data_IF_433751866569
#
_entry.id   IF_433751866569
#
_cell.length_a   1.000
_cell.length_b   1.000
_cell.length_c   1.000
_cell.angle_alpha   90.00
_cell.angle_beta   90.00
_cell.angle_gamma   90.00
#
_symmetry.space_group_name_H-M   'P 1'
#
loop_
_entity.id
_entity.type
_entity.pdbx_description
1 polymer ?
#
# COMPACT_ATOMS: atom_id res chain seq x y z
N UNK A 1 54.25 -24.99 13.88
CA UNK A 1 53.36 -24.56 13.45
C UNK A 1 53.39 -23.74 12.34
N UNK A 2 53.49 -24.31 11.38
CA UNK A 2 53.13 -23.82 10.00
C UNK A 2 52.05 -23.75 9.41
N UNK A 3 52.06 -22.80 8.19
CA UNK A 3 50.69 -22.56 7.29
C UNK A 3 49.65 -21.13 7.55
N UNK A 4 50.55 -19.87 8.06
CA UNK A 4 49.72 -18.57 7.97
C UNK A 4 50.75 -17.87 7.32
N UNK A 5 51.81 -17.88 7.15
CA UNK A 5 52.71 -16.93 6.67
C UNK A 5 52.94 -16.76 5.47
N UNK A 6 52.72 -17.90 4.69
CA UNK A 6 52.78 -18.61 3.19
C UNK A 6 51.78 -18.33 2.45
N UNK A 7 50.43 -18.07 3.15
CA UNK A 7 49.23 -18.26 2.24
C UNK A 7 48.63 -16.69 2.04
N UNK A 8 49.73 -15.30 2.23
CA UNK A 8 49.40 -14.14 2.69
C UNK A 8 49.98 -13.46 1.23
N UNK A 9 51.37 -13.91 1.24
CA UNK A 9 52.67 -13.66 -0.24
C UNK A 9 52.12 -14.17 -1.71
N UNK A 10 50.91 -14.64 -1.66
CA UNK A 10 50.22 -15.49 -2.94
C UNK A 10 49.12 -14.36 -3.25
N UNK A 11 48.40 -14.09 -2.46
CA UNK A 11 47.38 -13.11 -2.89
C UNK A 11 47.10 -11.54 -3.40
N UNK A 12 48.49 -11.03 -2.65
CA UNK A 12 48.81 -9.40 -3.09
C UNK A 12 49.84 -9.72 -4.44
N UNK A 13 50.16 -10.19 -4.80
CA UNK A 13 51.21 -10.54 -5.96
C UNK A 13 50.74 -10.43 -7.09
N UNK A 14 49.24 -10.77 -7.67
CA UNK A 14 48.70 -11.28 -8.96
C UNK A 14 47.61 -10.71 -9.68
N UNK A 15 47.20 -9.34 -8.82
CA UNK A 15 46.81 -8.20 -9.45
C UNK A 15 47.25 -7.01 -9.92
N UNK A 16 48.35 -7.27 -9.59
CA UNK A 16 49.20 -5.52 -10.00
C UNK A 16 50.62 -5.57 -11.14
N UNK A 17 50.65 -6.63 -11.76
CA UNK A 17 51.50 -6.78 -12.88
C UNK A 17 51.00 -7.04 -14.21
N UNK A 18 49.62 -6.88 -14.56
CA UNK A 18 49.11 -6.37 -15.88
C UNK A 18 47.77 -5.16 -16.10
N UNK A 19 48.22 -4.90 -17.09
CA UNK A 19 47.17 -3.36 -17.74
C UNK A 19 47.06 -2.61 -17.15
N UNK A 20 48.77 -1.77 -16.46
CA UNK A 20 48.74 -0.12 -17.60
C UNK A 20 49.62 -0.14 -18.63
N UNK A 21 49.13 0.07 -20.40
CA UNK A 21 49.50 0.24 -21.38
C UNK A 21 48.94 -0.31 -22.16
N UNK A 22 48.23 0.99 -22.87
CA UNK A 22 47.55 0.69 -24.16
C UNK A 22 46.10 0.97 -24.16
N UNK A 23 46.44 2.29 -24.94
CA UNK A 23 45.24 2.71 -26.22
C UNK A 23 44.18 2.48 -26.28
N UNK A 24 43.30 3.58 -25.61
CA UNK A 24 42.20 4.49 -26.47
C UNK A 24 42.01 3.72 -27.93
N UNK A 25 41.19 3.06 -28.43
CA UNK A 25 40.37 2.81 -29.55
C UNK A 25 39.17 1.57 -29.66
N UNK A 26 37.83 1.99 -29.52
CA UNK A 26 36.80 1.77 -30.22
C UNK A 26 35.80 0.69 -30.03
N UNK A 27 34.85 0.94 -29.60
CA UNK A 27 33.36 -0.18 -29.92
C UNK A 27 33.15 -0.66 -28.13
N UNK A 28 31.97 0.16 -27.65
CA UNK A 28 31.25 -0.20 -26.64
C UNK A 28 30.59 -2.24 -26.75
N UNK A 29 31.71 -2.30 -25.35
CA UNK A 29 30.96 -4.02 -25.45
C UNK A 29 30.25 -4.01 -23.95
N UNK A 30 29.08 -4.54 -24.12
CA UNK A 30 27.82 -4.43 -23.16
C UNK A 30 28.53 -5.32 -22.19
N UNK A 31 27.60 -4.83 -20.86
CA UNK A 31 27.94 -5.25 -19.15
C UNK A 31 27.92 -6.30 -19.07
N UNK A 32 29.09 -7.15 -18.68
CA UNK A 32 28.18 -8.45 -18.34
C UNK A 32 27.23 -8.50 -17.16
N UNK A 33 26.67 -7.56 -16.71
CA UNK A 33 25.43 -7.40 -15.67
C UNK A 33 23.66 -7.33 -16.55
N UNK A 34 24.29 -7.50 -17.20
CA UNK A 34 23.03 -7.30 -19.05
C UNK A 34 23.28 -8.70 -19.14
N UNK A 35 24.21 -9.68 -18.99
CA UNK A 35 24.14 -10.56 -19.60
C UNK A 35 23.17 -11.45 -17.86
N UNK A 36 23.36 -11.22 -17.31
CA UNK A 36 22.99 -11.88 -15.88
C UNK A 36 21.75 -11.91 -15.92
N UNK A 37 20.96 -10.28 -16.19
CA UNK A 37 19.97 -10.02 -16.08
C UNK A 37 19.07 -10.65 -17.23
N UNK A 38 19.46 -10.88 -18.54
CA UNK A 38 19.00 -11.69 -19.61
C UNK A 38 18.58 -13.10 -19.15
N UNK A 39 20.14 -13.59 -18.61
CA UNK A 39 19.97 -15.06 -18.05
C UNK A 39 18.80 -15.18 -16.88
N UNK A 40 19.16 -14.40 -16.15
CA UNK A 40 18.08 -14.57 -14.94
C UNK A 40 16.20 -14.49 -15.26
N UNK A 41 16.59 -13.31 -16.59
CA UNK A 41 14.49 -13.21 -17.13
C UNK A 41 14.66 -14.77 -17.68
N UNK A 42 15.71 -15.56 -18.30
CA UNK A 42 15.42 -16.59 -19.29
C UNK A 42 14.97 -17.27 -18.31
N UNK A 43 15.36 -17.64 -17.25
CA UNK A 43 15.71 -18.99 -15.85
C UNK A 43 14.24 -18.67 -15.19
N UNK A 44 13.89 -17.21 -15.34
CA UNK A 44 12.69 -16.78 -14.50
C UNK A 44 11.19 -17.11 -16.02
N UNK A 45 11.46 -17.01 -17.18
CA UNK A 45 10.98 -17.55 -17.90
C UNK A 45 10.87 -19.34 -18.13
N UNK A 46 11.84 -19.73 -17.78
CA UNK A 46 12.01 -21.29 -18.45
C UNK A 46 11.12 -21.99 -16.91
N UNK A 47 11.35 -21.33 -15.37
CA UNK A 47 10.72 -21.87 -14.52
C UNK A 47 9.19 -21.36 -14.73
N UNK A 48 8.71 -20.40 -15.29
CA UNK A 48 7.26 -20.28 -15.56
C UNK A 48 6.68 -21.38 -17.06
N UNK A 49 7.36 -21.63 -17.40
CA UNK A 49 7.36 -22.18 -18.52
C UNK A 49 6.68 -23.83 -18.58
N UNK A 50 7.57 -24.36 -17.20
CA UNK A 50 7.86 -25.37 -16.66
C UNK A 50 6.98 -26.04 -15.46
N UNK A 51 5.85 -25.18 -14.92
CA UNK A 51 4.78 -25.44 -14.14
C UNK A 51 4.68 -26.60 -14.95
N UNK A 52 3.82 -27.35 -14.58
CA UNK A 52 2.46 -28.30 -15.13
C UNK A 52 1.50 -27.70 -14.56
N UNK A 53 0.70 -27.55 -15.81
CA UNK A 53 -0.63 -26.91 -15.61
C UNK A 53 -1.14 -27.76 -14.98
N UNK A 54 -0.91 -28.03 -13.55
CA UNK A 54 -2.57 -28.73 -12.95
C UNK A 54 -3.86 -28.15 -13.45
N UNK A 55 -4.19 -29.18 -14.82
CA UNK A 55 -5.71 -29.07 -14.90
C UNK A 55 -6.46 -28.82 -13.80
N UNK A 56 -6.92 -27.78 -13.74
CA UNK A 56 -8.23 -27.87 -12.31
C UNK A 56 -8.67 -28.95 -12.22
N UNK A 57 -8.62 -29.33 -10.44
CA UNK A 57 -9.67 -30.49 -10.86
C UNK A 57 -10.98 -29.77 -10.31
N UNK A 58 -12.09 -30.41 -11.49
CA UNK A 58 -13.31 -29.46 -10.70
C UNK A 58 -13.61 -29.52 -9.77
N UNK A 59 -13.78 -27.98 -9.17
CA UNK A 59 -14.17 -28.12 -7.53
C UNK A 59 -16.00 -28.61 -7.79
N UNK A 60 -16.02 -29.42 -6.92
CA UNK A 60 -17.50 -30.51 -7.02
C UNK A 60 -18.73 -28.88 -7.15
N UNK A 61 -19.28 -29.43 -8.23
CA UNK A 61 -20.39 -28.53 -8.46
C UNK A 61 -19.93 -27.51 -9.46
N UNK A 62 -18.82 -27.16 -9.90
CA UNK A 62 -18.48 -25.92 -10.79
C UNK A 62 -17.62 -26.67 -12.24
N UNK A 63 -18.08 -26.87 -13.40
CA UNK A 63 -17.55 -27.41 -14.62
C UNK A 63 -17.55 -25.62 -15.08
N UNK A 64 -16.54 -25.53 -15.42
CA UNK A 64 -16.34 -23.77 -16.90
C UNK A 64 -15.92 -24.78 -17.70
N UNK A 65 -17.03 -25.33 -18.30
CA UNK A 65 -16.51 -25.98 -19.39
C UNK A 65 -17.21 -24.73 -20.58
N UNK A 66 -15.80 -23.86 -21.46
CA UNK A 66 -16.42 -23.16 -22.56
C UNK A 66 -16.85 -23.92 -23.50
N UNK A 67 -18.32 -25.23 -23.55
CA UNK A 67 -19.09 -25.79 -24.74
C UNK A 67 -19.99 -25.33 -24.75
N UNK A 68 -20.56 -25.18 -25.89
CA UNK A 68 -21.76 -24.59 -26.69
C UNK A 68 -23.06 -24.74 -25.80
N UNK A 69 -23.24 -23.81 -24.49
CA UNK A 69 -24.04 -24.00 -23.55
C UNK A 69 -25.58 -24.34 -24.30
N UNK A 70 -26.14 -25.54 -23.89
CA UNK A 70 -27.20 -26.28 -24.47
C UNK A 70 -28.36 -25.81 -23.70
N UNK A 71 -28.38 -25.43 -22.52
CA UNK A 71 -29.77 -24.69 -21.82
C UNK A 71 -29.25 -23.60 -20.67
N UNK A 72 -30.16 -22.53 -21.34
CA UNK A 72 -30.15 -21.06 -20.68
C UNK A 72 -29.67 -21.10 -18.83
N UNK A 73 -30.00 -22.29 -18.18
CA UNK A 73 -29.58 -22.48 -16.65
C UNK A 73 -28.08 -22.64 -16.62
N UNK A 74 -26.99 -22.75 -17.72
CA UNK A 74 -26.04 -23.17 -17.34
C UNK A 74 -25.31 -21.89 -17.79
N UNK A 75 -25.87 -20.51 -19.14
CA UNK A 75 -25.48 -20.16 -19.15
C UNK A 75 -25.68 -18.36 -17.83
N UNK A 76 -26.67 -18.67 -16.93
CA UNK A 76 -26.88 -18.10 -15.67
C UNK A 76 -25.37 -18.05 -14.64
N UNK A 77 -25.83 -19.44 -14.68
CA UNK A 77 -24.78 -19.93 -13.50
C UNK A 77 -23.11 -19.21 -13.97
N UNK A 78 -22.91 -19.43 -15.14
CA UNK A 78 -21.46 -18.99 -15.75
C UNK A 78 -21.15 -17.32 -15.68
N UNK A 79 -22.49 -16.97 -15.91
CA UNK A 79 -22.11 -15.35 -15.88
C UNK A 79 -21.90 -15.06 -14.34
N UNK A 80 -22.51 -15.60 -13.20
CA UNK A 80 -22.82 -15.59 -11.76
C UNK A 80 -21.07 -15.62 -11.22
N UNK A 81 -20.68 -16.36 -11.72
CA UNK A 81 -19.41 -17.07 -11.64
C UNK A 81 -18.68 -15.85 -12.07
N UNK A 82 -18.47 -15.27 -13.52
CA UNK A 82 -17.83 -14.32 -13.94
C UNK A 82 -18.09 -12.96 -13.01
N UNK A 83 -19.09 -13.03 -12.51
CA UNK A 83 -19.40 -11.42 -12.13
C UNK A 83 -18.80 -12.28 -10.49
N UNK A 84 -19.37 -12.89 -9.82
CA UNK A 84 -18.33 -13.24 -8.36
C UNK A 84 -17.08 -12.67 -8.70
N UNK A 85 -15.97 -13.53 -9.30
CA UNK A 85 -14.69 -13.05 -10.05
C UNK A 85 -14.32 -11.86 -9.72
N UNK A 86 -15.04 -11.33 -11.12
CA UNK A 86 -14.73 -10.21 -11.49
C UNK A 86 -14.55 -8.73 -9.70
N UNK A 87 -15.97 -9.34 -9.52
CA UNK A 87 -16.02 -8.67 -7.50
C UNK A 87 -14.97 -8.78 -6.77
N UNK A 88 -14.49 -10.03 -6.45
CA UNK A 88 -13.24 -10.48 -6.17
C UNK A 88 -12.07 -9.83 -6.43
N UNK A 89 -11.93 -9.61 -7.72
CA UNK A 89 -10.62 -8.91 -8.18
C UNK A 89 -10.49 -6.97 -7.71
N UNK A 90 -11.79 -6.69 -7.72
CA UNK A 90 -12.45 -4.83 -7.23
C UNK A 90 -12.44 -5.27 -5.94
N UNK A 91 -12.40 -5.95 -5.01
CA UNK A 91 -12.09 -6.11 -3.73
C UNK A 91 -11.26 -5.17 -2.68
N UNK A 92 -9.92 -5.60 -3.32
CA UNK A 92 -9.08 -4.64 -2.45
C UNK A 92 -9.29 -3.07 -3.43
N UNK A 93 -9.71 -3.13 -4.22
CA UNK A 93 -9.80 -1.17 -4.56
C UNK A 93 -10.94 -0.90 -3.69
N UNK A 94 -12.15 -1.75 -3.32
CA UNK A 94 -13.41 -1.28 -2.73
C UNK A 94 -12.84 -1.78 -1.24
N UNK A 95 -12.25 -1.83 -0.78
CA UNK A 95 -11.23 -1.94 0.67
C UNK A 95 -11.08 -0.72 1.05
N UNK A 96 -9.93 -0.30 0.03
CA UNK A 96 -8.99 0.54 0.42
C UNK A 96 -9.59 2.11 -0.06
N UNK A 97 -10.68 1.84 -0.58
CA UNK A 97 -11.89 3.54 -0.75
C UNK A 97 -12.73 3.52 -0.06
N UNK A 98 -13.29 2.75 0.83
CA UNK A 98 -14.45 2.89 1.70
C UNK A 98 -14.38 2.70 3.27
N UNK A 99 -12.51 2.30 3.45
CA UNK A 99 -12.09 2.21 4.96
C UNK A 99 -10.89 3.63 5.28
N UNK A 100 -10.67 3.40 6.39
CA UNK A 100 -9.32 4.04 6.99
C UNK A 100 -8.08 3.46 6.32
N UNK A 101 -8.16 2.71 5.40
CA UNK A 101 -7.14 1.97 5.02
C UNK A 101 -6.28 3.32 4.20
N UNK A 102 -6.95 4.26 3.20
CA UNK A 102 -5.91 5.29 3.04
C UNK A 102 -5.50 6.54 3.38
N UNK A 103 -5.68 6.90 4.67
CA UNK A 103 -5.03 7.69 5.68
C UNK A 103 -4.04 7.24 6.29
N UNK A 104 -4.04 5.82 6.79
CA UNK A 104 -2.67 5.12 7.27
C UNK A 104 -1.60 4.59 6.19
N UNK A 105 -2.13 4.21 5.19
CA UNK A 105 -0.97 3.98 3.94
C UNK A 105 -0.25 5.11 3.85
N UNK A 106 -0.44 6.14 3.49
CA UNK A 106 0.08 7.68 3.30
C UNK A 106 0.50 7.97 4.76
N UNK A 107 0.24 8.05 5.88
CA UNK A 107 0.64 9.02 6.63
C UNK A 107 2.10 7.93 7.22
N UNK A 108 2.02 6.35 7.54
CA UNK A 108 3.46 5.71 7.19
C UNK A 108 4.54 6.03 6.45
N UNK A 109 3.70 6.38 5.20
CA UNK A 109 4.75 6.63 3.62
C UNK A 109 4.90 7.99 4.05
N UNK A 110 4.64 9.06 4.82
CA UNK A 110 5.16 10.43 4.79
C UNK A 110 6.03 10.18 6.34
N UNK A 111 6.21 9.05 7.08
CA UNK A 111 6.46 8.70 8.44
C UNK A 111 8.23 8.39 7.60
N UNK A 112 8.02 7.44 6.92
CA UNK A 112 9.21 6.57 6.36
C UNK A 112 10.18 7.70 5.42
N UNK A 113 9.68 8.42 4.70
CA UNK A 113 9.90 9.95 4.12
C UNK A 113 11.06 10.61 5.16
N UNK A 114 10.14 11.15 6.52
CA UNK A 114 10.17 12.25 6.77
C UNK A 114 11.53 11.78 8.05
N UNK A 115 11.80 10.65 8.59
CA UNK A 115 12.80 10.18 9.29
C UNK A 115 14.36 9.60 8.44
N UNK A 116 14.23 9.33 6.87
CA UNK A 116 15.17 9.47 6.00
C UNK A 116 15.28 8.22 5.82
N UNK A 117 15.12 7.39 5.84
CA UNK A 117 15.21 5.96 5.58
C UNK A 117 14.16 5.49 4.40
N UNK A 118 14.41 5.71 3.11
CA UNK A 118 12.98 5.61 2.30
C UNK A 118 12.91 3.58 1.62
N UNK A 119 13.58 2.92 2.23
CA UNK A 119 13.77 1.47 2.32
C UNK A 119 13.32 0.90 3.35
N UNK A 120 13.24 1.41 4.80
CA UNK A 120 12.79 1.24 5.71
C UNK A 120 12.35 1.69 6.64
N UNK A 121 11.08 1.20 7.08
CA UNK A 121 10.19 -0.30 6.81
C UNK A 121 10.25 -0.54 5.54
N UNK A 122 10.32 -1.92 4.87
CA UNK A 122 10.09 -2.01 3.42
C UNK A 122 8.73 -1.58 3.36
N UNK A 123 7.94 -1.75 1.55
CA UNK A 123 6.65 -1.11 1.44
C UNK A 123 5.86 -2.29 1.93
N UNK A 124 6.03 -3.23 1.89
CA UNK A 124 5.08 -4.92 2.28
C UNK A 124 4.58 -4.20 3.89
N UNK A 125 5.69 -4.00 4.80
CA UNK A 125 5.61 -4.01 6.23
C UNK A 125 4.54 -2.88 5.96
N UNK A 126 4.85 -1.71 5.58
CA UNK A 126 3.74 -0.49 5.74
C UNK A 126 2.26 -0.90 5.17
N UNK A 127 2.06 -1.66 3.97
CA UNK A 127 0.93 -2.06 3.41
C UNK A 127 0.12 -3.06 4.22
N UNK A 128 1.18 -4.17 5.27
CA UNK A 128 0.32 -4.80 6.11
C UNK A 128 0.03 -4.41 7.50
N UNK A 129 0.72 -3.09 7.83
CA UNK A 129 0.50 -2.54 9.43
C UNK A 129 -0.65 -1.41 8.55
N UNK A 130 -0.82 -0.88 8.06
CA UNK A 130 -2.19 -0.05 7.21
C UNK A 130 -3.64 -0.39 7.06
N UNK A 131 -3.05 -2.08 6.79
CA UNK A 131 -4.18 -3.30 6.36
C UNK A 131 -4.74 -3.34 7.95
N UNK A 132 -4.14 -4.20 8.58
CA UNK A 132 -4.07 -4.43 10.41
C UNK A 132 -4.74 -3.29 10.96
N UNK A 133 -4.55 -2.65 11.05
CA UNK A 133 -5.12 -1.39 11.62
C UNK A 133 -6.57 -0.38 11.18
N UNK A 134 -6.25 -0.62 10.03
CA UNK A 134 -7.75 -0.29 8.96
C UNK A 134 -8.91 -1.58 9.08
N UNK A 135 -8.41 -3.11 9.83
CA UNK A 135 -9.16 -3.78 9.93
C UNK A 135 -9.77 -3.10 11.93
N UNK A 136 -8.78 -3.41 12.68
CA UNK A 136 -8.87 -2.85 13.70
C UNK A 136 -9.91 -1.49 13.86
N UNK A 137 -9.62 -0.45 13.33
CA UNK A 137 -10.92 0.64 13.39
C UNK A 137 -11.61 -0.09 12.82
N UNK A 138 -12.21 -1.12 12.11
CA UNK A 138 -13.26 -0.66 11.41
C UNK A 138 -14.22 -2.23 11.90
N UNK A 139 -13.59 -3.14 12.74
CA UNK A 139 -14.43 -3.85 14.00
C UNK A 139 -15.85 -3.44 14.20
N UNK A 140 -16.32 -2.53 14.68
CA UNK A 140 -17.81 -1.89 14.72
C UNK A 140 -18.64 -1.71 13.76
N UNK A 141 -17.98 -1.72 12.62
CA UNK A 141 -18.73 -1.55 11.43
C UNK A 141 -18.89 -2.42 10.88
N UNK A 142 -17.68 -3.65 10.70
CA UNK A 142 -18.22 -5.10 10.37
C UNK A 142 -19.21 -5.50 11.22
N UNK A 143 -19.50 -5.75 12.61
CA UNK A 143 -20.38 -6.42 13.36
C UNK A 143 -21.68 -5.79 13.23
N UNK A 144 -21.90 -4.17 12.62
CA UNK A 144 -22.93 -3.51 12.31
C UNK A 144 -23.48 -4.58 10.94
N UNK A 145 -22.68 -4.54 10.09
CA UNK A 145 -22.93 -5.06 8.90
C UNK A 145 -23.57 -6.38 8.98
N UNK A 146 -22.79 -7.37 9.80
CA UNK A 146 -22.99 -8.63 10.13
C UNK A 146 -24.55 -8.88 10.60
N UNK A 147 -25.09 -7.77 11.56
CA UNK A 147 -25.65 -8.17 12.55
C UNK A 147 -26.97 -7.62 11.36
N UNK A 148 -26.90 -6.37 10.71
CA UNK A 148 -28.12 -5.62 10.30
C UNK A 148 -28.23 -6.73 8.77
N UNK A 149 -27.45 -7.28 7.99
CA UNK A 149 -27.83 -7.84 7.36
C UNK A 149 -27.00 -8.94 6.99
N UNK A 150 -26.12 -9.23 7.35
CA UNK A 150 -25.25 -10.88 6.93
C UNK A 150 -26.20 -11.94 7.56
N UNK A 151 -26.55 -12.06 8.45
CA UNK A 151 -27.35 -13.04 9.62
C UNK A 151 -28.82 -13.24 8.95
N UNK A 152 -29.21 -11.91 8.60
CA UNK A 152 -30.71 -12.21 8.26
C UNK A 152 -31.04 -12.60 6.89
N UNK A 153 -29.66 -12.55 5.84
CA UNK A 153 -29.73 -12.87 4.50
C UNK A 153 -29.10 -14.24 4.64
N UNK A 154 -28.50 -14.92 5.82
CA UNK A 154 -28.02 -16.37 5.73
C UNK A 154 -29.30 -16.97 6.40
N UNK A 155 -30.40 -16.08 7.64
CA UNK A 155 -31.32 -17.05 7.90
C UNK A 155 -32.55 -16.86 6.86
N UNK A 156 -32.50 -16.13 5.26
CA UNK A 156 -33.26 -16.32 4.62
C UNK A 156 -34.43 -15.09 5.10
N UNK A 157 -34.11 -14.73 5.88
CA UNK A 157 -35.39 -13.15 5.97
C UNK A 157 -35.42 -12.03 5.18
N UNK A 158 -34.34 -11.99 4.17
CA UNK A 158 -34.14 -10.64 3.24
C UNK A 158 -33.77 -11.17 1.99
N UNK A 159 -34.03 -10.68 1.06
CA UNK A 159 -33.88 -10.80 -0.23
C UNK A 159 -32.42 -10.53 -0.36
N UNK A 160 -31.72 -10.57 -1.69
CA UNK A 160 -30.22 -9.94 -2.01
C UNK A 160 -30.31 -8.42 -1.87
N UNK A 161 -31.24 -8.39 -2.91
CA UNK A 161 -30.94 -6.74 -3.02
C UNK A 161 -30.92 -5.92 -1.90
N UNK A 162 -32.07 -6.13 -0.33
CA UNK A 162 -32.27 -5.84 0.46
C UNK A 162 -31.23 -6.04 1.30
N UNK A 163 -30.18 -6.85 1.15
CA UNK A 163 -29.11 -7.19 1.69
C UNK A 163 -27.99 -6.21 1.60
N UNK A 164 -27.98 -5.78 0.26
CA UNK A 164 -27.00 -4.88 -0.66
C UNK A 164 -27.17 -3.34 -0.03
N UNK A 165 -28.23 -3.10 0.39
CA UNK A 165 -28.88 -1.82 0.97
C UNK A 165 -28.61 -2.21 2.45
N UNK A 166 -29.00 -2.56 3.16
CA UNK A 166 -28.92 -3.05 4.61
C UNK A 166 -27.49 -2.87 4.96
N UNK A 167 -26.42 -3.73 3.88
CA UNK A 167 -24.78 -3.73 4.23
C UNK A 167 -24.36 -2.71 3.83
N UNK A 168 -24.63 -1.66 2.89
CA UNK A 168 -24.16 -0.58 2.38
C UNK A 168 -24.21 0.79 3.53
N UNK A 169 -25.52 0.61 4.28
CA UNK A 169 -25.63 1.27 5.40
C UNK A 169 -24.08 2.00 6.14
N UNK A 170 -23.99 0.76 6.54
CA UNK A 170 -22.80 1.16 8.18
C UNK A 170 -22.06 2.13 7.42
N UNK A 171 -21.38 1.12 6.45
CA UNK A 171 -20.07 2.14 5.66
C UNK A 171 -20.39 3.07 4.92
N UNK A 172 -21.79 3.53 4.42
CA UNK A 172 -21.57 4.98 4.32
C UNK A 172 -22.05 5.66 5.61
N UNK A 173 -22.69 5.25 6.95
CA UNK A 173 -22.65 5.97 7.78
C UNK A 173 -21.33 6.71 8.50
N UNK A 174 -20.10 5.39 8.07
CA UNK A 174 -18.51 5.64 8.07
C UNK A 174 -18.19 6.33 7.49
N UNK A 175 -18.33 6.69 6.49
CA UNK A 175 -17.61 7.60 5.04
C UNK A 175 -18.27 8.99 5.85
N UNK A 176 -19.00 8.92 6.01
CA UNK A 176 -19.69 10.06 6.19
C UNK A 176 -19.39 10.31 7.74
N UNK A 177 -19.01 10.14 8.83
CA UNK A 177 -18.08 10.87 10.03
C UNK A 177 -16.90 11.38 9.45
N UNK A 178 -16.25 10.96 8.40
CA UNK A 178 -14.70 11.16 8.63
C UNK A 178 -14.58 12.29 7.40
N UNK A 179 -15.94 12.22 6.56
CA UNK A 179 -16.42 13.09 4.88
C UNK A 179 -16.74 14.76 5.53
N UNK A 180 -15.39 15.47 5.00
CA UNK A 180 -15.42 17.12 5.51
C UNK A 180 -16.89 17.67 4.82
N UNK A 181 -17.85 18.08 5.47
CA UNK A 181 -19.13 18.59 4.49
C UNK A 181 -18.66 19.24 3.15
N UNK A 182 -17.70 19.90 3.00
CA UNK A 182 -16.67 21.01 2.16
C UNK A 182 -17.10 20.13 0.71
N UNK A 183 -16.14 18.84 1.03
CA UNK A 183 -15.99 17.70 0.48
C UNK A 183 -16.99 17.07 -0.18
N UNK A 184 -18.04 16.61 0.56
CA UNK A 184 -19.17 16.25 0.24
C UNK A 184 -20.26 17.07 -0.92
N UNK A 185 -20.14 18.99 -0.07
CA UNK A 185 -21.07 19.50 -1.11
C UNK A 185 -20.20 20.21 -2.47
N UNK A 186 -18.90 19.67 -2.57
CA UNK A 186 -18.52 19.66 -4.10
C UNK A 186 -18.66 18.80 -5.40
N UNK A 187 -18.71 17.36 -4.42
CA UNK A 187 -19.38 16.27 -5.37
C UNK A 187 -20.97 16.41 -5.25
N UNK A 188 -22.34 16.73 -4.43
CA UNK A 188 -23.20 17.02 -4.99
C UNK A 188 -23.63 17.75 -5.69
N UNK A 189 -22.39 19.05 -5.39
CA UNK A 189 -23.08 19.98 -6.73
C UNK A 189 -22.61 19.39 -8.24
N UNK A 190 -21.74 18.64 -8.18
CA UNK A 190 -20.53 18.24 -9.44
C UNK A 190 -21.73 17.05 -10.62
N UNK A 191 -22.63 16.39 -9.43
CA UNK A 191 -23.74 15.29 -9.44
C UNK A 191 -24.82 16.05 -9.86
N UNK A 192 -24.77 17.32 -9.15
CA UNK A 192 -26.05 18.43 -9.59
C UNK A 192 -27.69 17.08 -9.30
N UNK A 193 -27.18 16.94 -7.97
CA UNK A 193 -28.19 16.23 -7.12
C UNK A 193 -28.99 16.94 -6.38
N UNK A 194 -30.21 16.66 -5.99
CA UNK A 194 -31.10 17.47 -4.91
C UNK A 194 -30.37 17.35 -3.56
N UNK A 195 -29.97 18.67 -3.07
CA UNK A 195 -29.62 18.83 -1.94
C UNK A 195 -29.59 17.64 -0.64
N UNK A 196 -29.28 16.66 -0.06
CA UNK A 196 -29.69 15.60 0.60
C UNK A 196 -29.67 16.10 2.52
N UNK A 197 -30.67 15.87 2.78
CA UNK A 197 -31.10 16.43 4.07
C UNK A 197 -30.68 15.61 5.08
N UNK A 198 -30.12 14.62 4.61
CA UNK A 198 -29.81 13.32 5.87
C UNK A 198 -28.30 12.87 4.54
N UNK A 199 -27.14 12.31 5.74
CA UNK A 199 -26.34 11.59 4.99
C UNK A 199 -26.52 10.03 4.58
N UNK A 200 -27.82 9.73 4.81
CA UNK A 200 -28.47 8.13 4.39
C UNK A 200 -28.91 8.78 3.26
N UNK A 201 -29.20 9.58 2.69
CA UNK A 201 -29.69 10.00 1.60
C UNK A 201 -28.65 10.22 0.28
N UNK A 202 -27.52 10.37 0.79
CA UNK A 202 -26.05 10.44 0.04
C UNK A 202 -26.25 9.13 -0.53
N UNK A 203 -25.90 9.22 -2.48
CA UNK A 203 -25.81 8.10 -3.33
C UNK A 203 -23.97 7.87 -2.64
N UNK A 204 -23.94 6.56 -2.80
CA UNK A 204 -23.03 6.07 -2.45
C UNK A 204 -21.65 6.26 -3.81
N UNK A 205 -21.97 6.57 -4.43
CA UNK A 205 -20.85 6.68 -5.73
C UNK A 205 -20.63 8.41 -5.72
N UNK A 206 -21.32 8.97 -4.53
CA UNK A 206 -21.09 10.36 -4.39
C UNK A 206 -20.32 10.64 -3.65
N UNK A 207 -20.64 9.42 -2.51
CA UNK A 207 -20.24 9.53 -0.83
C UNK A 207 -18.54 8.72 -1.29
N UNK A 208 -18.40 8.21 -2.00
CA UNK A 208 -16.99 7.69 -1.71
C UNK A 208 -16.08 8.41 -2.43
N UNK A 209 -15.81 8.89 -3.47
CA UNK A 209 -14.93 10.18 -3.95
C UNK A 209 -15.02 11.46 -3.15
N UNK A 210 -16.04 12.04 -2.00
CA UNK A 210 -15.90 12.66 -1.29
C UNK A 210 -15.20 12.70 -0.22
N UNK A 211 -15.16 11.47 0.48
CA UNK A 211 -14.90 10.82 1.52
C UNK A 211 -13.20 10.66 1.31
N UNK A 212 -13.08 9.79 0.14
CA UNK A 212 -11.48 9.62 -0.80
C UNK A 212 -10.14 11.18 -0.78
N UNK A 213 -11.04 12.67 -0.55
CA UNK A 213 -10.69 13.48 -1.01
C UNK A 213 -10.26 14.22 0.48
N UNK A 214 -11.40 14.21 1.45
CA UNK A 214 -11.20 14.17 2.94
C UNK A 214 -10.45 13.42 3.22
N UNK A 215 -10.38 12.08 3.37
CA UNK A 215 -9.32 11.38 3.87
C UNK A 215 -7.70 12.11 3.24
N UNK A 216 -7.72 12.05 2.16
CA UNK A 216 -6.20 12.52 1.42
C UNK A 216 -5.76 13.77 1.99
N UNK A 217 -6.77 15.08 2.21
CA UNK A 217 -6.45 15.99 2.81
C UNK A 217 -5.76 15.65 4.43
N UNK A 218 -6.37 14.82 5.12
CA UNK A 218 -6.52 14.54 6.68
C UNK A 218 -4.86 13.59 6.83
N UNK A 219 -4.53 12.95 5.96
CA UNK A 219 -3.24 11.80 5.51
C UNK A 219 -2.21 13.08 5.49
N UNK A 220 -2.55 14.31 4.55
CA UNK A 220 -1.37 14.90 4.08
C UNK A 220 -1.27 15.81 5.26
N UNK A 221 -2.03 16.43 5.67
CA UNK A 221 -2.12 17.55 7.12
C UNK A 221 -1.47 16.78 8.18
N UNK A 222 -1.39 15.37 8.63
CA UNK A 222 -0.64 14.54 9.62
C UNK A 222 0.57 14.57 9.38
N UNK A 223 0.68 14.20 7.83
CA UNK A 223 1.80 13.97 7.14
C UNK A 223 3.09 14.89 6.71
N UNK A 224 2.30 16.29 6.95
CA UNK A 224 2.87 17.55 6.78
C UNK A 224 3.29 17.79 8.38
N UNK A 225 2.93 17.22 9.42
CA UNK A 225 2.77 17.77 11.29
C UNK A 225 4.13 16.88 10.99
N UNK A 226 4.11 15.96 10.87
CA UNK A 226 5.23 14.98 11.10
C UNK A 226 6.16 14.97 10.40
N UNK A 227 6.39 15.61 9.30
CA UNK A 227 7.53 16.53 8.85
C UNK A 227 8.33 17.47 9.35
N UNK A 228 7.69 18.13 9.64
CA UNK A 228 7.97 19.40 10.55
C UNK A 228 9.56 19.55 11.09
N UNK A 229 9.22 18.53 12.55
CA UNK A 229 10.20 18.56 13.46
C UNK A 229 11.75 18.05 12.57
N UNK A 230 11.31 16.72 11.64
CA UNK A 230 12.90 16.60 10.66
C UNK A 230 13.22 17.25 9.61
N UNK A 231 12.45 18.40 9.14
CA UNK A 231 12.81 19.24 8.38
C UNK A 231 14.11 20.36 9.29
N UNK A 232 13.34 20.85 10.67
CA UNK A 232 14.35 21.98 11.20
C UNK A 232 15.62 20.92 11.63
N UNK A 233 15.46 19.54 12.13
CA UNK A 233 16.72 19.17 12.46
C UNK A 233 17.89 19.13 11.06
N UNK A 234 17.20 18.99 10.17
CA UNK A 234 18.10 18.93 8.36
C UNK A 234 18.53 20.28 8.08
N UNK A 235 17.21 21.32 8.54
CA UNK A 235 18.15 22.98 8.11
C UNK A 235 19.56 23.38 9.05
N UNK A 236 18.97 22.88 10.39
CA UNK A 236 20.18 22.65 11.33
C UNK A 236 21.50 22.25 11.25
N UNK A 237 21.23 21.94 10.54
CA UNK A 237 22.48 20.78 10.43
C UNK A 237 23.62 21.41 9.26
N UNK A 238 22.36 20.93 8.64
CA UNK A 238 22.63 21.92 7.02
C UNK A 238 23.33 23.07 7.19
N UNK A 239 23.26 24.46 8.37
CA UNK A 239 23.72 25.19 8.19
C UNK A 239 24.76 25.53 9.12
N UNK A 240 25.16 24.36 9.98
CA UNK A 240 26.35 23.55 11.07
C UNK A 240 27.48 22.91 9.55
N UNK A 241 27.36 22.86 8.77
CA UNK A 241 28.10 21.54 7.97
C UNK A 241 28.75 22.89 6.92
N UNK A 242 27.89 24.04 6.54
CA UNK A 242 27.69 24.95 5.35
C UNK A 242 29.11 25.73 6.42
N UNK A 243 29.29 26.29 7.84
CA UNK A 243 29.74 27.15 8.68
C UNK A 243 31.39 26.37 8.69
N UNK A 244 30.87 24.77 8.22
CA UNK A 244 32.19 24.29 8.84
C UNK A 244 33.20 24.29 7.53
N UNK A 245 33.11 24.72 6.09
CA UNK A 245 32.99 24.89 4.56
C UNK A 245 32.95 23.45 4.41
N UNK A 246 31.91 22.19 4.82
CA UNK A 246 31.93 20.80 3.97
C UNK A 246 30.68 21.48 3.33
N UNK A 247 30.85 22.13 2.04
CA UNK A 247 29.68 21.80 1.03
C UNK A 247 29.53 20.81 0.46
N UNK A 248 30.23 19.80 -0.07
CA UNK A 248 30.40 18.94 -0.65
C UNK A 248 29.51 18.07 -0.50
N UNK A 249 29.73 17.38 1.11
CA UNK A 249 28.33 16.60 2.04
C UNK A 249 27.19 16.71 1.73
N UNK A 250 26.31 15.81 1.67
CA UNK A 250 24.52 16.15 1.81
C UNK A 250 24.73 15.95 3.07
N UNK A 251 23.88 17.00 3.22
CA UNK A 251 23.54 17.26 4.94
C UNK A 251 22.82 16.12 6.05
N UNK A 252 21.90 15.46 4.96
CA UNK A 252 21.30 14.52 5.00
C UNK A 252 21.82 13.28 5.94
N UNK A 253 22.79 12.99 5.28
CA UNK A 253 23.93 11.92 5.42
C UNK A 253 24.21 12.02 7.05
N UNK A 254 24.36 13.21 7.51
CA UNK A 254 24.52 13.63 8.69
C UNK A 254 23.46 13.67 9.56
N UNK A 255 22.61 14.00 9.13
CA UNK A 255 21.13 14.48 10.04
C UNK A 255 20.31 12.92 10.14
N UNK A 256 20.83 12.13 9.36
CA UNK A 256 19.97 10.91 9.45
C UNK A 256 20.16 10.16 10.87
N UNK A 257 21.15 10.00 11.50
CA UNK A 257 21.23 9.32 12.28
C UNK A 257 20.72 10.00 13.52
N UNK A 258 20.66 11.51 13.50
CA UNK A 258 20.51 12.23 14.40
C UNK A 258 18.82 12.03 14.92
N UNK A 259 18.10 12.26 13.66
CA UNK A 259 16.72 11.91 13.11
C UNK A 259 16.45 10.83 13.94
N UNK A 260 16.98 9.73 13.26
CA UNK A 260 16.76 8.03 13.92
C UNK A 260 16.56 8.07 15.78
N UNK A 261 17.40 8.67 16.44
CA UNK A 261 17.85 8.95 17.62
C UNK A 261 16.63 9.81 18.63
N UNK A 262 16.45 10.37 17.66
CA UNK A 262 15.29 11.28 18.35
C UNK A 262 13.92 10.45 18.13
N UNK A 263 13.89 10.21 16.91
CA UNK A 263 12.22 9.44 16.69
C UNK A 263 12.39 7.82 17.51
N UNK A 264 13.75 7.37 17.64
CA UNK A 264 13.47 6.45 18.84
C UNK A 264 13.34 6.86 20.42
N UNK A 265 13.86 7.88 20.60
CA UNK A 265 13.91 8.47 21.94
C UNK A 265 12.67 8.79 22.38
N UNK A 266 11.33 9.13 21.92
CA UNK A 266 10.45 9.76 21.77
C UNK A 266 9.35 8.91 21.86
N UNK A 267 9.54 7.65 21.51
CA UNK A 267 8.87 6.41 20.71
C UNK A 267 8.11 7.32 20.06
N UNK A 268 8.10 7.05 18.90
CA UNK A 268 7.62 8.06 17.76
C UNK A 268 6.84 6.59 17.15
N UNK A 269 6.92 5.61 17.36
CA UNK A 269 5.99 4.47 16.88
C UNK A 269 4.97 4.34 17.55
N UNK A 270 5.20 4.10 18.34
CA UNK A 270 3.77 4.57 19.70
C UNK A 270 3.21 5.41 19.27
N UNK A 271 3.73 6.68 19.64
CA UNK A 271 2.73 8.06 19.66
C UNK A 271 2.11 8.44 18.45
N UNK A 272 2.82 8.40 16.99
CA UNK A 272 2.23 7.80 15.58
C UNK A 272 0.70 7.05 16.13
N UNK A 273 1.18 6.10 15.98
CA UNK A 273 0.44 4.64 15.62
C UNK A 273 -1.11 5.15 16.52
N UNK A 274 -0.94 5.41 17.92
CA UNK A 274 -2.03 5.78 18.90
C UNK A 274 -2.62 6.86 18.57
N UNK A 275 -1.80 8.10 17.67
CA UNK A 275 -2.70 8.99 17.84
C UNK A 275 -3.18 8.73 16.23
N UNK A 276 -3.00 8.38 15.17
CA UNK A 276 -3.94 7.40 14.12
C UNK A 276 -5.01 7.14 14.26
N UNK A 277 -5.06 6.44 15.46
CA UNK A 277 -5.74 5.30 15.74
C UNK A 277 -6.95 5.82 16.87
N UNK A 278 -6.68 6.86 17.68
CA UNK A 278 -7.32 7.76 18.02
C UNK A 278 -8.49 8.78 17.40
N UNK A 279 -7.84 9.02 16.53
CA UNK A 279 -8.22 9.62 15.33
C UNK A 279 -9.60 9.57 14.23
N UNK A 280 -9.72 7.91 14.82
CA UNK A 280 -10.85 7.05 14.22
C UNK A 280 -11.81 6.80 15.60
N UNK A 281 -11.65 6.01 16.37
CA UNK A 281 -11.97 5.90 17.37
C UNK A 281 -11.47 6.79 18.92
N UNK A 282 -13.10 7.38 19.43
CA UNK A 282 -13.30 7.92 20.13
C UNK A 282 -13.05 7.13 21.77
N UNK A 283 -12.19 7.16 22.41
CA UNK A 283 -11.99 6.15 23.90
C UNK A 283 -12.18 7.21 24.85
#
# INVERSE_FOLDING_TARGET
MPRLASKIKEEVGTEFSKSSFSTCSKAVSCPDSLRFIVHSFFLLAIFCVGMPLYAQTPIPGINISVDSASSPQQVATTLQIVFLLTVLTMAPAILIMTTSFTRFVIVLSFLRQAIGTPQAPSNQIVIGLALFLSLFVMMPVWEEVNTAALEPYLDETISQEEFMDRAALPIKRFMGKFTREKDLALFVRIAKIERPNNLDDVPIWVMIPAFVISELKAAFQIGFLLYVPFLVIDMVVASILMAMGMMMMPPVMISLPFKLMLFVLVDGWHLILGSMVKSFVDF
#
